data_IF_575434927663
#
_entry.id   IF_575434927663
#
_cell.length_a   1.000
_cell.length_b   1.000
_cell.length_c   1.000
_cell.angle_alpha   90.00
_cell.angle_beta   90.00
_cell.angle_gamma   90.00
#
_symmetry.space_group_name_H-M   'P 1'
#
loop_
_entity.id
_entity.type
_entity.pdbx_description
1 polymer ?
#
# COMPACT_ATOMS: atom_id res chain seq x y z
N UNK A 1 -3.19 11.47 23.37
CA UNK A 1 -4.25 12.66 22.76
C UNK A 1 -3.86 13.16 21.19
N UNK A 2 -2.40 13.08 20.91
CA UNK A 2 -1.63 13.34 19.92
C UNK A 2 -2.08 12.55 18.37
N UNK A 3 -1.78 10.86 18.59
CA UNK A 3 -2.28 10.19 17.83
C UNK A 3 -3.58 10.65 17.11
N UNK A 4 -4.88 10.66 17.71
CA UNK A 4 -5.86 10.52 17.64
C UNK A 4 -6.37 12.08 16.37
N UNK A 5 -5.81 12.83 17.16
CA UNK A 5 -5.90 14.18 15.92
C UNK A 5 -4.85 14.39 14.64
N UNK A 6 -3.41 13.61 14.75
CA UNK A 6 -3.04 13.01 13.43
C UNK A 6 -3.95 12.36 12.23
N UNK A 7 -4.36 11.16 12.94
CA UNK A 7 -5.77 10.14 12.55
C UNK A 7 -6.68 11.13 11.93
N UNK A 8 -7.45 11.95 12.53
CA UNK A 8 -8.33 12.47 12.28
C UNK A 8 -7.98 13.55 10.97
N UNK A 9 -6.78 14.19 10.73
CA UNK A 9 -6.41 14.83 9.60
C UNK A 9 -6.08 13.95 8.34
N UNK A 10 -5.33 12.71 8.79
CA UNK A 10 -5.43 11.67 7.31
C UNK A 10 -6.60 11.55 6.95
N UNK A 11 -7.47 11.16 7.80
CA UNK A 11 -8.95 10.59 7.15
C UNK A 11 -9.54 11.88 6.36
N UNK A 12 -9.39 13.24 6.28
CA UNK A 12 -9.75 14.66 5.93
C UNK A 12 -9.19 14.26 4.53
N UNK A 13 -8.07 13.53 3.90
CA UNK A 13 -7.79 13.67 2.96
C UNK A 13 -7.73 12.43 1.86
N UNK A 14 -6.83 12.78 0.85
CA UNK A 14 -7.11 11.11 -0.12
C UNK A 14 -5.41 10.57 0.50
N UNK A 15 -5.31 9.20 0.71
CA UNK A 15 -4.49 8.89 1.63
C UNK A 15 -3.57 8.24 0.03
N UNK A 16 -2.51 8.06 0.44
CA UNK A 16 -1.41 7.46 -0.83
C UNK A 16 -0.44 6.60 0.21
N UNK A 17 -0.34 5.35 0.04
CA UNK A 17 0.68 4.63 0.72
C UNK A 17 1.82 4.11 -0.01
N UNK A 18 2.46 4.21 0.31
CA UNK A 18 4.33 3.81 -0.27
C UNK A 18 4.56 2.59 1.03
N UNK A 19 4.90 1.81 0.17
CA UNK A 19 5.55 0.25 1.53
C UNK A 19 6.61 0.09 0.65
N UNK A 20 8.16 0.58 2.00
CA UNK A 20 9.24 0.40 1.79
C UNK A 20 9.44 -1.00 2.08
N UNK A 21 10.52 -1.81 1.25
CA UNK A 21 10.75 -3.35 1.76
C UNK A 21 12.33 -3.56 1.93
N UNK A 22 12.84 -3.71 2.97
CA UNK A 22 14.02 -4.51 3.43
C UNK A 22 14.28 -5.59 2.26
N UNK A 23 15.47 -5.57 1.54
CA UNK A 23 16.00 -6.62 0.84
C UNK A 23 16.96 -7.99 1.29
N UNK A 24 17.90 -7.26 2.66
CA UNK A 24 18.32 -7.87 3.30
C UNK A 24 18.71 -6.91 4.80
N UNK A 25 18.73 -8.10 5.87
CA UNK A 25 19.56 -7.59 7.30
C UNK A 25 20.97 -6.76 7.35
N UNK A 26 21.57 -7.80 6.56
CA UNK A 26 23.31 -7.17 6.23
C UNK A 26 23.39 -5.90 5.74
N UNK A 27 22.11 -5.06 5.25
CA UNK A 27 22.41 -3.98 4.57
C UNK A 27 23.78 -4.08 3.60
N UNK A 28 23.83 -5.11 2.88
CA UNK A 28 24.46 -5.03 1.40
C UNK A 28 23.77 -4.57 0.23
N UNK A 29 24.24 -3.79 -0.38
CA UNK A 29 23.89 -4.02 -1.92
C UNK A 29 23.75 -5.26 -2.80
N UNK A 30 22.74 -5.29 -3.64
CA UNK A 30 22.55 -6.35 -4.41
C UNK A 30 22.30 -7.96 -4.06
N UNK A 31 22.21 -7.91 -2.62
CA UNK A 31 22.06 -8.86 -1.87
C UNK A 31 20.32 -8.94 -1.57
N UNK A 32 19.25 -9.87 -1.78
CA UNK A 32 18.01 -10.08 -1.88
C UNK A 32 17.82 -11.28 -0.72
N UNK A 33 16.88 -10.94 -0.02
CA UNK A 33 16.76 -12.59 0.90
C UNK A 33 15.46 -13.03 0.13
N UNK A 34 14.51 -13.60 -0.39
CA UNK A 34 13.69 -13.71 -0.90
C UNK A 34 12.40 -14.08 0.56
N UNK A 35 12.51 -15.04 1.33
CA UNK A 35 12.02 -15.11 2.70
C UNK A 35 11.42 -13.98 3.67
N UNK A 36 12.55 -13.12 3.69
CA UNK A 36 12.71 -11.81 4.38
C UNK A 36 11.52 -11.08 3.35
N UNK A 37 11.98 -10.96 2.06
CA UNK A 37 10.78 -10.24 1.52
C UNK A 37 9.37 -11.06 0.83
N UNK A 38 9.02 -12.02 1.06
CA UNK A 38 8.23 -12.14 0.74
C UNK A 38 7.65 -12.18 2.37
N UNK A 39 7.93 -12.51 3.90
CA UNK A 39 7.55 -11.93 5.00
C UNK A 39 6.74 -10.77 4.42
N UNK A 40 7.39 -9.54 4.30
CA UNK A 40 7.12 -8.21 4.01
C UNK A 40 5.98 -8.14 3.62
N UNK A 41 6.01 -8.37 2.41
CA UNK A 41 4.52 -8.36 1.65
C UNK A 41 3.86 -8.97 1.73
N UNK A 42 3.44 -10.16 2.78
CA UNK A 42 2.56 -10.79 3.59
C UNK A 42 1.55 -9.76 4.25
N UNK A 43 3.06 -9.48 5.46
CA UNK A 43 2.46 -8.41 6.56
C UNK A 43 1.73 -7.14 6.16
N UNK A 44 2.63 -6.26 5.19
CA UNK A 44 2.37 -4.81 4.21
C UNK A 44 0.83 -5.26 3.80
N UNK A 45 0.18 -6.15 3.76
CA UNK A 45 -0.85 -6.56 3.13
C UNK A 45 -0.41 -6.06 1.33
N UNK A 46 0.40 -6.00 1.19
CA UNK A 46 1.04 -5.84 -0.92
C UNK A 46 -0.17 -7.05 -1.65
N UNK A 47 -0.03 -7.73 -1.06
CA UNK A 47 -0.72 -9.26 -1.77
C UNK A 47 -2.05 -9.27 -1.94
N UNK A 48 -2.39 -8.94 -0.53
CA UNK A 48 -3.93 -8.53 -0.41
C UNK A 48 -4.62 -7.41 -1.31
N UNK A 49 -3.47 -6.23 -1.01
CA UNK A 49 -3.92 -4.78 -1.77
C UNK A 49 -4.12 -5.41 -3.86
N UNK A 50 -3.39 -6.39 -4.01
CA UNK A 50 -3.04 -6.25 -5.20
C UNK A 50 -4.52 -7.78 -5.68
N UNK A 51 -4.94 -8.37 -4.84
CA UNK A 51 -6.16 -9.16 -4.65
C UNK A 51 -7.57 -8.06 -5.00
N UNK A 52 -7.64 -6.99 -4.24
CA UNK A 52 -8.51 -6.35 -4.13
C UNK A 52 -8.72 -5.51 -5.08
N UNK A 53 -7.79 -5.07 -5.71
CA UNK A 53 -7.37 -4.01 -7.44
C UNK A 53 -7.95 -4.82 -8.07
N UNK A 54 -7.66 -6.37 -8.06
CA UNK A 54 -8.54 -6.92 -9.06
C UNK A 54 -9.39 -7.55 -8.92
N UNK A 55 -10.10 -7.63 -7.89
CA UNK A 55 -11.45 -7.86 -7.86
C UNK A 55 -12.58 -6.93 -7.38
N UNK A 56 -12.19 -5.59 -7.20
CA UNK A 56 -12.90 -4.44 -7.15
C UNK A 56 -12.51 -3.54 -8.29
N UNK A 57 -13.27 -3.44 -8.99
CA UNK A 57 -13.88 -1.88 -10.11
C UNK A 57 -12.70 -1.00 -9.41
N UNK A 58 -11.49 -0.75 -9.18
CA UNK A 58 -10.79 0.37 -8.55
C UNK A 58 -10.81 2.02 -9.11
N UNK A 59 -11.07 2.50 -10.10
CA UNK A 59 -11.73 2.95 -11.02
C UNK A 59 -12.88 3.64 -10.57
N UNK A 60 -13.59 4.28 -9.42
CA UNK A 60 -15.22 4.35 -9.78
C UNK A 60 -14.89 5.72 -10.22
N UNK A 61 -15.31 5.77 -11.88
CA UNK A 61 -15.74 7.17 -12.15
C UNK A 61 -17.40 7.22 -12.65
N UNK A 62 -17.40 8.81 -12.08
CA UNK A 62 -18.80 9.42 -11.87
C UNK A 62 -19.79 9.25 -13.80
N UNK A 63 -20.64 9.01 -13.72
CA UNK A 63 -20.88 8.58 -14.75
C UNK A 63 -20.86 9.53 -16.17
N UNK A 64 -21.43 11.18 -14.95
CA UNK A 64 -20.54 11.82 -15.90
C UNK A 64 -19.20 12.17 -16.80
N UNK A 65 -18.53 11.77 -15.62
CA UNK A 65 -16.91 11.74 -16.40
C UNK A 65 -16.83 10.62 -17.65
N UNK A 66 -17.63 9.58 -17.49
CA UNK A 66 -17.44 8.07 -18.15
C UNK A 66 -17.89 8.73 -19.68
N UNK A 67 -19.33 9.57 -19.56
CA UNK A 67 -20.02 9.34 -20.60
C UNK A 67 -19.47 10.28 -21.47
N UNK A 68 -18.70 10.89 -21.64
CA UNK A 68 -18.09 12.05 -22.36
C UNK A 68 -17.72 12.04 -23.87
#
# INVERSE_FOLDING_TARGET
>A
ESLNKLMKNLYSTHPHFVRCIIPNEFKQPGEVDAHLVLHQLQCNGVLEGIRICRKGFPNRLVHSEFKQ
#
